data_IF_271153127448
#
_entry.id   IF_271153127448
#
_cell.length_a   1.000
_cell.length_b   1.000
_cell.length_c   1.000
_cell.angle_alpha   90.00
_cell.angle_beta   90.00
_cell.angle_gamma   90.00
#
_symmetry.space_group_name_H-M   'P 1'
#
loop_
_entity.id
_entity.type
_entity.pdbx_description
1 polymer ?
#
# COMPACT_ATOMS: atom_id res chain seq x y z
N UNK A 1 5.56 -25.76 77.65
CA UNK A 1 5.22 -26.37 76.11
C UNK A 1 4.36 -25.40 75.67
N UNK A 2 5.01 -24.72 74.40
CA UNK A 2 4.88 -22.87 73.44
C UNK A 2 4.25 -23.03 72.84
N UNK A 3 3.14 -23.07 72.45
CA UNK A 3 2.76 -23.35 70.90
C UNK A 3 2.93 -22.19 70.01
N UNK A 4 3.72 -21.74 69.12
CA UNK A 4 3.55 -20.93 68.15
C UNK A 4 2.63 -20.92 67.06
N UNK A 5 1.88 -20.06 67.19
CA UNK A 5 0.75 -20.11 66.22
C UNK A 5 0.99 -19.61 64.88
N UNK A 6 1.49 -20.37 63.70
CA UNK A 6 2.10 -19.47 62.42
C UNK A 6 1.02 -19.20 61.59
N UNK A 7 0.64 -17.23 61.41
CA UNK A 7 -0.65 -16.90 60.68
C UNK A 7 0.60 -16.87 59.23
N UNK A 8 0.22 -17.98 58.69
CA UNK A 8 -0.04 -17.72 56.47
C UNK A 8 -1.04 -16.67 55.90
N UNK A 9 -0.01 -15.46 56.23
CA UNK A 9 -0.60 -14.38 55.62
C UNK A 9 -0.66 -14.84 53.86
N UNK A 10 -1.54 -14.72 53.19
CA UNK A 10 -1.88 -15.34 51.72
C UNK A 10 -1.88 -13.64 51.30
N UNK A 11 -0.77 -13.39 50.90
CA UNK A 11 -0.17 -12.08 50.03
C UNK A 11 -1.52 -12.37 48.40
N UNK A 12 -2.17 -11.69 48.24
CA UNK A 12 -1.94 -11.82 46.67
C UNK A 12 -1.57 -10.87 46.09
N UNK A 13 -0.89 -11.17 45.68
CA UNK A 13 -0.45 -10.22 44.56
C UNK A 13 -1.29 -10.20 43.69
N UNK A 14 -2.00 -8.84 43.02
CA UNK A 14 -3.06 -8.70 42.12
C UNK A 14 -2.03 -7.78 41.06
N UNK A 15 -1.81 -8.80 40.17
CA UNK A 15 -1.03 -8.46 39.08
C UNK A 15 -2.22 -7.34 38.03
N UNK A 16 -2.56 -6.01 38.85
CA UNK A 16 -3.26 -5.32 37.51
C UNK A 16 -2.47 -4.84 36.50
N UNK A 17 -2.07 -5.90 35.35
CA UNK A 17 -1.74 -5.33 33.98
C UNK A 17 -2.14 -4.40 33.43
N UNK A 18 -1.56 -2.76 33.74
CA UNK A 18 -1.62 -2.16 32.67
C UNK A 18 -3.03 -1.93 31.43
N UNK A 19 -4.19 -2.28 32.11
CA UNK A 19 -5.26 -2.07 30.93
C UNK A 19 -5.82 -0.90 31.11
N UNK A 20 -5.64 -0.26 31.80
CA UNK A 20 -6.63 1.15 32.05
C UNK A 20 -5.55 2.11 30.74
N UNK A 21 -4.37 2.27 30.64
CA UNK A 21 -3.48 3.03 29.67
C UNK A 21 -4.02 2.43 28.23
N UNK A 22 -3.96 1.09 27.84
CA UNK A 22 -4.34 0.99 26.49
C UNK A 22 -5.86 1.38 26.56
N UNK A 23 -6.98 1.05 27.08
CA UNK A 23 -7.88 1.76 27.20
C UNK A 23 -7.87 3.55 27.05
N UNK A 24 -7.53 4.17 27.65
CA UNK A 24 -7.12 5.86 27.39
C UNK A 24 -6.34 6.29 25.82
N UNK A 25 -5.65 5.24 25.03
CA UNK A 25 -4.57 5.18 24.13
C UNK A 25 -6.15 5.02 23.33
N UNK A 26 -6.82 4.08 23.40
CA UNK A 26 -7.70 3.93 22.41
C UNK A 26 -9.22 4.82 22.28
N UNK A 27 -9.32 4.80 23.27
CA UNK A 27 -10.37 5.70 23.27
C UNK A 27 -9.81 7.43 22.55
N UNK A 28 -8.84 7.66 22.95
CA UNK A 28 -8.14 9.05 22.98
C UNK A 28 -7.45 8.59 20.79
N UNK A 29 -7.28 7.35 20.16
CA UNK A 29 -7.32 7.15 19.01
C UNK A 29 -8.65 7.37 18.29
N UNK A 30 -9.73 6.49 18.86
CA UNK A 30 -10.69 6.83 18.32
C UNK A 30 -11.64 8.94 18.21
N UNK A 31 -11.64 9.52 18.84
CA UNK A 31 -11.22 10.69 18.75
C UNK A 31 -10.71 11.29 18.20
N UNK A 32 -9.40 11.08 17.86
CA UNK A 32 -8.25 11.56 16.71
C UNK A 32 -8.55 11.15 15.58
N UNK A 33 -9.05 9.92 14.75
CA UNK A 33 -9.42 8.93 14.05
C UNK A 33 -10.95 9.12 13.57
N UNK A 34 -11.59 9.90 13.86
CA UNK A 34 -13.16 10.22 13.78
C UNK A 34 -13.34 10.23 11.97
N UNK A 35 -14.67 9.12 11.77
CA UNK A 35 -15.02 9.46 10.59
C UNK A 35 -16.45 9.77 10.29
N UNK A 36 -17.18 10.97 9.67
CA UNK A 36 -18.54 10.61 9.47
C UNK A 36 -19.39 9.16 9.34
N UNK A 37 -20.28 9.10 9.49
CA UNK A 37 -21.28 7.58 9.62
C UNK A 37 -21.74 7.12 8.02
N UNK A 38 -21.80 8.18 7.69
CA UNK A 38 -21.99 7.66 6.16
C UNK A 38 -20.28 7.30 5.38
N UNK A 39 -19.36 8.03 5.82
CA UNK A 39 -18.03 7.12 5.12
C UNK A 39 -17.55 6.41 6.05
N UNK A 40 -17.97 6.20 7.57
CA UNK A 40 -17.86 4.61 7.90
C UNK A 40 -19.11 3.07 7.17
N UNK A 41 -19.68 3.66 6.92
CA UNK A 41 -21.21 2.69 5.93
C UNK A 41 -19.88 2.14 4.82
N UNK A 42 -19.35 2.63 4.26
CA UNK A 42 -18.81 2.55 2.43
C UNK A 42 -17.55 1.96 3.02
N UNK A 43 -16.79 2.10 4.52
CA UNK A 43 -15.29 1.53 4.44
C UNK A 43 -15.37 -0.22 4.05
N UNK A 44 -14.20 -0.59 3.27
CA UNK A 44 -14.21 -1.49 2.40
C UNK A 44 -12.84 -1.65 1.64
N UNK A 45 -12.56 -2.86 1.46
CA UNK A 45 -10.88 -3.42 1.05
C UNK A 45 -11.16 -2.61 0.21
N UNK A 46 -11.78 -2.64 -0.86
CA UNK A 46 -11.74 -1.82 -2.47
C UNK A 46 -11.58 -0.29 -1.87
N UNK A 47 -12.44 0.27 -1.03
CA UNK A 47 -12.17 1.62 -0.91
C UNK A 47 -10.68 2.00 -0.07
N UNK A 48 -10.05 1.40 0.71
CA UNK A 48 -8.51 1.58 1.06
C UNK A 48 -7.85 0.81 0.13
N UNK A 49 -8.03 -0.05 -0.34
CA UNK A 49 -6.85 -0.14 -2.12
C UNK A 49 -6.55 1.31 -2.51
N UNK A 50 -7.52 1.82 -3.10
CA UNK A 50 -7.69 3.19 -3.62
C UNK A 50 -7.19 4.24 -2.93
N UNK A 51 -7.63 4.43 -1.79
CA UNK A 51 -7.15 5.79 -1.20
C UNK A 51 -5.85 5.85 -0.23
N UNK A 52 -5.44 4.35 0.13
CA UNK A 52 -4.44 4.02 0.83
C UNK A 52 -3.28 3.28 0.66
N UNK A 53 -3.90 1.81 0.18
CA UNK A 53 -2.78 1.04 -0.03
C UNK A 53 -1.93 1.18 -1.57
N UNK A 54 -2.87 1.59 -2.61
CA UNK A 54 -2.55 1.68 -3.93
C UNK A 54 -1.25 3.12 -3.82
N UNK A 55 -1.72 4.07 -3.10
CA UNK A 55 -0.82 5.27 -3.67
C UNK A 55 -0.03 5.24 -2.60
N UNK A 56 0.13 4.95 -0.98
CA UNK A 56 0.91 4.86 0.08
C UNK A 56 1.61 3.32 -0.10
N UNK A 57 1.20 2.20 0.10
CA UNK A 57 1.77 0.98 0.29
C UNK A 57 2.24 -0.10 -0.65
N UNK A 58 1.55 -0.13 -1.59
CA UNK A 58 1.82 -1.34 -2.65
C UNK A 58 2.90 -0.90 -3.42
N UNK A 59 3.78 0.32 -3.71
CA UNK A 59 5.21 0.21 -4.05
C UNK A 59 5.87 -0.71 -3.47
N UNK A 60 6.07 -0.91 -2.04
CA UNK A 60 6.95 -1.76 -1.21
C UNK A 60 6.04 -2.47 -0.83
N UNK A 61 4.90 -3.17 -0.78
CA UNK A 61 3.80 -3.98 -0.60
C UNK A 61 2.97 -4.29 -1.54
N UNK A 62 3.43 -4.75 -2.43
CA UNK A 62 2.80 -5.48 -3.77
C UNK A 62 2.80 -6.89 -3.76
N UNK A 63 2.64 -7.55 -4.91
CA UNK A 63 2.30 -8.87 -5.26
C UNK A 63 4.19 -9.87 -4.42
N UNK A 64 5.29 -9.09 -4.93
CA UNK A 64 6.48 -9.44 -4.02
C UNK A 64 6.80 -8.79 -2.76
N UNK A 65 5.83 -7.98 -2.44
CA UNK A 65 6.43 -7.69 -1.12
C UNK A 65 6.17 -8.49 0.25
N UNK A 66 6.66 -8.64 1.04
CA UNK A 66 6.47 -9.41 2.51
C UNK A 66 4.96 -8.79 3.02
N UNK A 67 4.16 -8.34 2.75
CA UNK A 67 2.77 -8.40 2.77
C UNK A 67 2.33 -8.14 1.72
N UNK A 68 1.44 -8.81 0.80
CA UNK A 68 1.01 -8.13 -0.18
C UNK A 68 -0.48 -7.87 -0.26
N UNK A 69 -0.60 -6.08 0.07
CA UNK A 69 -1.84 -5.47 -0.19
C UNK A 69 -2.60 -4.97 -1.14
N UNK A 70 -2.08 -5.73 -2.46
CA UNK A 70 -3.25 -6.22 -3.42
C UNK A 70 -4.27 -6.97 -3.66
N UNK A 71 -3.79 -8.17 -2.66
CA UNK A 71 -4.76 -8.91 -2.02
C UNK A 71 -5.56 -9.24 -0.81
N UNK A 72 -6.95 -9.23 -1.43
CA UNK A 72 -7.69 -9.04 0.25
C UNK A 72 -7.71 -10.09 1.19
N UNK A 73 -7.10 -11.56 1.06
CA UNK A 73 -6.96 -12.26 1.92
C UNK A 73 -5.55 -12.02 2.55
N UNK A 74 -4.38 -11.92 2.05
CA UNK A 74 -3.36 -12.19 2.84
C UNK A 74 -3.28 -10.43 3.46
N UNK A 75 -3.94 -9.56 3.05
CA UNK A 75 -4.47 -8.63 3.75
C UNK A 75 -5.06 -8.71 5.39
N UNK A 76 -6.15 -9.57 5.14
CA UNK A 76 -6.54 -10.29 6.23
C UNK A 76 -5.77 -11.27 7.13
N UNK A 77 -4.96 -11.82 7.04
CA UNK A 77 -4.23 -11.97 7.16
C UNK A 77 -3.04 -11.68 8.40
N UNK A 78 -2.97 -10.50 7.54
CA UNK A 78 -2.09 -9.75 8.72
C UNK A 78 -2.54 -8.42 9.00
N UNK A 79 -3.81 -8.41 9.40
CA UNK A 79 -4.05 -7.12 9.94
C UNK A 79 -3.85 -6.58 11.11
N UNK A 80 -3.65 -7.25 12.19
CA UNK A 80 -2.36 -6.95 13.27
C UNK A 80 -1.02 -6.67 13.13
N UNK A 81 -0.60 -7.28 12.43
CA UNK A 81 0.75 -6.35 12.18
C UNK A 81 0.89 -5.22 11.44
N UNK A 82 -0.31 -5.29 10.17
CA UNK A 82 -0.53 -3.86 9.52
C UNK A 82 -0.63 -2.37 10.90
N UNK A 83 -2.28 -2.69 11.48
CA UNK A 83 -2.26 -2.22 12.60
C UNK A 83 -1.07 -1.61 13.74
N UNK A 84 -0.41 -2.58 14.19
CA UNK A 84 0.84 -2.51 15.07
C UNK A 84 1.69 -1.20 14.41
N UNK A 85 2.23 -1.91 12.87
CA UNK A 85 3.54 -1.13 12.19
C UNK A 85 2.99 0.47 11.95
N UNK A 86 1.63 0.58 11.58
CA UNK A 86 1.12 1.93 11.33
C UNK A 86 0.64 2.77 12.58
N UNK A 87 0.00 2.02 13.36
CA UNK A 87 -0.42 2.89 14.53
C UNK A 87 -0.02 3.01 15.74
N UNK A 88 0.85 1.78 16.50
CA UNK A 88 1.22 1.19 17.63
C UNK A 88 2.97 1.62 17.16
N UNK A 89 3.87 1.02 17.10
CA UNK A 89 5.13 1.65 16.46
C UNK A 89 5.61 2.51 15.59
N UNK A 90 5.22 3.03 14.38
CA UNK A 90 4.95 3.86 14.05
C UNK A 90 5.98 3.45 13.39
N UNK A 91 6.11 2.54 12.22
CA UNK A 91 7.40 2.17 11.87
C UNK A 91 7.16 2.37 10.30
N UNK A 92 5.75 1.88 9.87
CA UNK A 92 5.25 2.73 8.52
C UNK A 92 4.31 3.84 8.41
N UNK A 93 4.48 4.48 7.01
CA UNK A 93 4.95 3.78 5.60
C UNK A 93 6.61 4.02 5.92
N UNK A 94 7.33 3.23 5.65
CA UNK A 94 9.01 3.60 5.37
C UNK A 94 9.52 4.78 4.42
N UNK A 95 8.69 5.38 3.62
CA UNK A 95 8.91 6.13 2.94
C UNK A 95 7.65 7.09 2.92
N UNK A 96 7.83 8.52 3.21
CA UNK A 96 6.45 9.46 3.09
C UNK A 96 5.78 9.04 4.63
N UNK A 97 4.79 9.81 4.42
CA UNK A 97 3.92 9.66 5.90
C UNK A 97 2.31 9.71 5.11
N UNK A 98 1.58 9.20 5.78
CA UNK A 98 -0.05 9.23 5.73
C UNK A 98 -0.65 10.57 6.68
N UNK A 99 -1.30 11.01 5.82
CA UNK A 99 -2.62 11.86 6.16
C UNK A 99 -3.25 11.98 7.11
N UNK A 100 -3.43 12.66 8.17
CA UNK A 100 -4.82 12.26 8.75
C UNK A 100 -5.74 11.67 8.33
N UNK A 101 -6.36 12.00 7.03
CA UNK A 101 -7.45 11.52 6.62
C UNK A 101 -7.24 9.88 6.03
N UNK A 102 -5.93 9.74 5.51
CA UNK A 102 -5.80 8.31 5.42
C UNK A 102 -5.42 7.55 6.39
N UNK A 103 -4.89 7.52 7.62
CA UNK A 103 -4.94 7.41 8.92
C UNK A 103 -6.30 7.05 9.44
N UNK A 104 -7.07 7.84 9.36
CA UNK A 104 -8.81 7.41 9.63
C UNK A 104 -9.01 6.63 9.17
N UNK A 105 -9.45 6.47 7.54
CA UNK A 105 -9.79 5.47 6.80
C UNK A 105 -9.01 4.42 7.07
N UNK A 106 -8.05 3.87 7.25
CA UNK A 106 -6.98 3.23 7.40
C UNK A 106 -7.43 2.48 9.07
N UNK A 107 -7.70 2.96 10.20
CA UNK A 107 -7.78 2.88 11.28
C UNK A 107 -9.29 2.76 11.32
N UNK A 108 -10.19 3.16 10.79
CA UNK A 108 -11.60 2.78 11.30
C UNK A 108 -12.06 1.34 10.47
N UNK A 109 -11.53 1.34 9.64
CA UNK A 109 -11.82 -0.14 8.47
C UNK A 109 -11.03 -1.28 9.33
N UNK A 110 -9.82 -0.96 10.22
CA UNK A 110 -9.03 -2.02 10.53
C UNK A 110 -10.08 -2.05 12.14
N UNK A 111 -10.51 -0.85 12.72
CA UNK A 111 -11.40 -1.68 14.00
C UNK A 111 -13.09 -1.82 13.74
N UNK A 112 -13.35 -2.39 12.72
CA UNK A 112 -14.50 -2.57 11.97
C UNK A 112 -14.25 -4.03 11.49
N UNK A 113 -13.26 -4.59 11.42
CA UNK A 113 -12.47 -6.08 10.64
C UNK A 113 -12.48 -5.95 9.98
N UNK A 114 -11.85 -5.37 9.56
CA UNK A 114 -11.45 -5.11 7.79
C UNK A 114 -12.14 -6.07 6.59
N UNK A 115 -13.51 -5.45 6.93
CA UNK A 115 -14.45 -6.14 6.07
C UNK A 115 -14.12 -6.20 4.34
N UNK A 116 -14.33 -7.08 3.44
CA UNK A 116 -13.44 -6.90 2.45
C UNK A 116 -15.10 -5.79 1.34
N UNK A 117 -16.27 -5.96 1.98
CA UNK A 117 -17.43 -5.93 1.31
C UNK A 117 -18.09 -4.36 2.42
N UNK A 118 -18.06 -3.46 1.92
CA UNK A 118 -18.77 -1.96 2.42
C UNK A 118 -20.39 -2.39 3.54
N UNK A 119 -20.17 -2.14 4.56
CA UNK A 119 -21.88 -2.26 5.54
C UNK A 119 -23.26 -1.68 4.77
N UNK A 120 -23.26 -0.64 3.71
CA UNK A 120 -24.23 -0.29 3.23
C UNK A 120 -25.11 -1.08 1.75
N UNK A 121 -24.02 -2.02 1.84
CA UNK A 121 -24.01 -2.80 0.61
C UNK A 121 -24.16 -1.97 -0.74
N UNK A 122 -23.31 -0.70 -0.82
CA UNK A 122 -23.21 -0.29 -1.88
C UNK A 122 -21.96 -0.67 -2.75
N UNK A 123 -21.76 -1.11 -3.78
CA UNK A 123 -21.03 -2.21 -4.31
C UNK A 123 -19.75 -0.58 -4.94
N UNK A 124 -19.36 -0.33 -4.47
CA UNK A 124 -18.08 0.24 -5.02
C UNK A 124 -17.60 0.47 -6.20
N UNK A 125 -17.81 1.00 -7.33
CA UNK A 125 -17.74 0.66 -8.71
C UNK A 125 -15.99 0.50 -8.26
N UNK A 126 -15.51 -0.99 -9.05
CA UNK A 126 -14.41 -0.83 -9.09
C UNK A 126 -13.07 -0.08 -9.43
N UNK A 127 -12.19 0.98 -8.95
CA UNK A 127 -11.44 1.33 -9.44
C UNK A 127 -11.30 1.29 -11.21
N UNK A 128 -11.44 2.19 -11.83
CA UNK A 128 -11.84 2.18 -13.02
C UNK A 128 -10.49 1.91 -13.51
N UNK A 129 -10.56 0.96 -14.98
CA UNK A 129 -9.10 0.05 -15.33
C UNK A 129 -8.77 0.83 -15.89
N UNK A 130 -7.23 0.63 -15.55
CA UNK A 130 -5.82 1.59 -16.21
C UNK A 130 -6.24 0.91 -17.66
N UNK A 131 -6.27 1.88 -18.62
CA UNK A 131 -6.62 1.74 -19.96
C UNK A 131 -4.92 1.65 -20.50
N UNK A 132 -4.64 0.89 -21.56
CA UNK A 132 -4.03 1.30 -22.70
C UNK A 132 -3.41 2.55 -23.40
N UNK A 133 -3.34 3.58 -23.11
CA UNK A 133 -3.33 4.98 -23.06
C UNK A 133 -2.26 5.31 -22.49
N UNK A 134 -1.49 6.21 -22.81
CA UNK A 134 -0.35 7.20 -22.32
C UNK A 134 -0.69 7.82 -20.82
N UNK A 135 -1.80 8.72 -21.31
CA UNK A 135 -2.87 9.61 -19.95
C UNK A 135 -2.88 8.35 -18.96
N UNK A 136 -3.68 7.26 -19.07
CA UNK A 136 -4.33 6.21 -17.88
C UNK A 136 -2.84 5.56 -17.76
N UNK A 137 -2.09 5.47 -18.22
CA UNK A 137 -0.83 4.37 -17.79
C UNK A 137 -0.13 5.57 -16.82
N UNK A 138 0.07 7.17 -17.04
CA UNK A 138 0.83 7.84 -16.68
C UNK A 138 0.31 8.34 -15.04
N UNK A 139 -0.96 8.35 -15.13
CA UNK A 139 -2.09 9.26 -14.44
C UNK A 139 -1.72 7.92 -12.97
N UNK A 140 -1.90 6.79 -13.30
CA UNK A 140 -2.67 5.69 -12.60
C UNK A 140 -0.86 4.50 -12.39
N UNK A 141 0.09 4.71 -13.15
CA UNK A 141 1.22 3.86 -12.83
C UNK A 141 2.53 4.72 -12.45
N UNK A 142 2.55 5.96 -13.47
CA UNK A 142 4.05 6.42 -13.60
C UNK A 142 3.88 7.38 -12.57
N UNK A 143 3.20 8.27 -12.33
CA UNK A 143 2.94 8.80 -11.30
C UNK A 143 3.28 8.22 -9.82
N UNK A 144 2.37 7.23 -9.74
CA UNK A 144 2.11 6.79 -8.21
C UNK A 144 3.12 5.88 -7.90
N UNK A 145 3.94 4.90 -8.56
CA UNK A 145 5.02 3.86 -8.33
C UNK A 145 6.48 4.23 -9.45
N UNK A 146 6.25 5.34 -10.02
CA UNK A 146 8.02 5.32 -10.60
C UNK A 146 8.37 6.82 -10.46
N UNK A 147 7.35 7.93 -9.92
CA UNK A 147 8.25 9.46 -10.16
C UNK A 147 8.92 9.22 -8.99
N UNK A 148 9.02 8.60 -7.70
CA UNK A 148 9.60 8.73 -6.73
C UNK A 148 10.93 8.71 -7.24
N UNK A 149 11.30 8.17 -7.67
CA UNK A 149 13.14 7.75 -8.71
C UNK A 149 13.13 8.54 -10.01
N UNK A 150 12.34 8.30 -11.01
CA UNK A 150 12.28 8.86 -12.58
C UNK A 150 11.50 10.01 -12.27
N UNK A 151 12.59 11.36 -11.70
CA UNK A 151 12.04 12.54 -12.01
C UNK A 151 13.31 13.42 -12.33
N UNK A 152 13.46 14.98 -12.30
CA UNK A 152 14.75 15.66 -12.84
C UNK A 152 15.98 15.63 -11.63
N UNK A 153 15.44 15.17 -10.20
CA UNK A 153 16.52 15.02 -9.12
C UNK A 153 17.21 13.73 -8.35
N UNK A 154 16.38 12.75 -8.89
CA UNK A 154 15.79 11.58 -8.70
C UNK A 154 16.83 10.44 -9.17
N UNK A 155 17.10 8.90 -8.23
CA UNK A 155 18.05 8.28 -8.90
C UNK A 155 17.84 7.66 -10.21
N UNK A 156 16.55 7.46 -10.67
CA UNK A 156 16.01 7.54 -12.08
C UNK A 156 16.25 8.70 -13.08
N UNK A 157 17.02 10.07 -12.92
CA UNK A 157 16.91 11.04 -13.58
C UNK A 157 17.18 11.30 -14.73
N UNK A 158 17.60 9.62 -15.53
CA UNK A 158 17.86 9.48 -16.97
C UNK A 158 17.02 8.98 -17.81
N UNK A 159 15.62 9.23 -16.99
CA UNK A 159 14.86 8.47 -17.64
C UNK A 159 13.30 8.92 -17.09
N UNK A 160 12.58 10.14 -17.85
CA UNK A 160 12.02 10.58 -17.62
C UNK A 160 10.78 9.98 -18.50
N UNK A 161 10.00 10.13 -17.50
CA UNK A 161 8.41 9.12 -17.92
C UNK A 161 6.96 10.17 -18.55
N UNK A 162 7.57 11.58 -19.16
CA UNK A 162 6.80 11.69 -20.24
C UNK A 162 6.59 11.21 -21.19
N UNK A 163 5.77 11.46 -22.43
CA UNK A 163 5.53 10.50 -23.65
C UNK A 163 6.76 10.79 -24.49
N UNK A 164 7.00 12.28 -24.41
CA UNK A 164 8.18 12.74 -25.73
C UNK A 164 8.94 11.84 -25.18
N UNK A 165 9.91 12.07 -23.27
CA UNK A 165 11.62 11.23 -23.86
C UNK A 165 11.07 9.90 -23.45
N UNK A 166 10.01 9.33 -23.47
CA UNK A 166 9.92 7.71 -23.63
C UNK A 166 9.74 7.40 -24.98
N UNK A 167 9.06 8.22 -25.64
CA UNK A 167 8.98 7.62 -27.66
C UNK A 167 10.70 7.85 -27.92
N UNK A 168 11.29 8.97 -27.75
CA UNK A 168 12.48 9.65 -28.24
C UNK A 168 13.87 9.13 -27.24
N UNK A 169 13.92 8.39 -26.12
CA UNK A 169 15.06 7.88 -25.58
C UNK A 169 15.90 7.12 -26.09
N UNK A 170 17.14 7.44 -25.99
CA UNK A 170 18.42 6.67 -27.19
C UNK A 170 18.60 5.06 -26.66
N UNK A 171 17.78 4.79 -25.40
CA UNK A 171 17.38 3.74 -24.85
C UNK A 171 16.46 2.80 -25.36
N UNK A 172 15.70 3.55 -26.46
CA UNK A 172 14.74 2.44 -27.12
C UNK A 172 13.78 2.34 -25.88
N UNK A 173 12.89 3.34 -25.29
CA UNK A 173 12.05 2.55 -23.92
C UNK A 173 10.95 2.42 -24.36
N UNK A 174 10.38 3.27 -25.68
CA UNK A 174 9.48 2.70 -26.47
C UNK A 174 9.55 2.44 -27.60
N UNK A 175 9.68 1.27 -28.31
CA UNK A 175 9.33 1.10 -29.63
C UNK A 175 7.96 0.71 -30.14
N UNK A 176 7.68 1.98 -30.86
CA UNK A 176 5.97 2.01 -31.17
C UNK A 176 5.68 0.29 -31.55
N UNK A 177 4.88 -0.39 -31.52
CA UNK A 177 4.50 -1.80 -32.07
C UNK A 177 5.20 -2.86 -31.44
N UNK A 178 6.57 -2.32 -31.32
CA UNK A 178 7.15 -3.85 -30.67
C UNK A 178 7.76 -3.78 -29.17
N UNK A 179 6.99 -4.15 -28.00
CA UNK A 179 7.05 -4.17 -26.65
C UNK A 179 8.21 -5.16 -26.42
N UNK A 180 8.35 -6.28 -26.74
CA UNK A 180 9.18 -7.10 -26.58
C UNK A 180 10.71 -6.61 -26.80
N UNK A 181 10.97 -5.73 -27.58
CA UNK A 181 12.30 -4.56 -28.16
C UNK A 181 12.13 -3.65 -27.14
N UNK A 182 11.48 -3.04 -26.54
CA UNK A 182 11.32 -1.89 -25.78
C UNK A 182 11.89 -1.88 -24.60
N UNK A 183 13.13 -1.24 -24.29
CA UNK A 183 12.90 -1.21 -23.39
C UNK A 183 12.83 -1.44 -21.41
N UNK A 184 11.57 -0.19 -21.45
CA UNK A 184 10.93 0.02 -20.76
C UNK A 184 10.11 -1.59 -20.30
N UNK A 185 9.44 -2.25 -21.43
CA UNK A 185 9.29 -3.81 -20.55
C UNK A 185 10.19 -4.64 -20.28
N UNK A 186 11.38 -4.61 -21.25
CA UNK A 186 12.34 -4.79 -20.41
C UNK A 186 12.87 -5.27 -19.21
N UNK A 187 12.80 -3.93 -18.86
CA UNK A 187 13.34 -3.11 -17.65
C UNK A 187 11.94 -4.38 -16.43
N UNK A 188 10.77 -3.92 -16.41
CA UNK A 188 9.73 -4.06 -15.62
C UNK A 188 9.57 -5.65 -15.79
N UNK A 189 9.93 -6.40 -16.94
CA UNK A 189 9.96 -7.99 -16.63
C UNK A 189 10.95 -9.06 -16.59
N UNK A 190 12.06 -7.92 -16.23
CA UNK A 190 13.54 -8.43 -15.47
C UNK A 190 12.91 -9.24 -14.43
N UNK A 191 13.62 -10.82 -13.78
CA UNK A 191 13.60 -11.57 -13.28
C UNK A 191 15.19 -11.19 -12.38
N UNK A 192 15.88 -10.58 -12.87
CA UNK A 192 17.02 -9.77 -12.21
C UNK A 192 16.92 -8.77 -11.54
N UNK A 193 17.79 -8.56 -10.35
CA UNK A 193 17.85 -7.73 -9.07
C UNK A 193 17.91 -6.31 -10.10
N UNK A 194 18.36 -6.44 -11.51
CA UNK A 194 18.00 -4.79 -12.08
C UNK A 194 16.70 -4.36 -12.49
N UNK A 195 15.45 -5.38 -12.51
CA UNK A 195 14.39 -5.21 -12.84
C UNK A 195 13.95 -3.87 -12.02
N UNK A 196 12.59 -3.24 -12.85
CA UNK A 196 12.28 -1.66 -11.86
C UNK A 196 10.80 -2.23 -11.84
N UNK A 197 10.32 -1.97 -10.53
CA UNK A 197 11.15 -1.05 -9.49
C UNK A 197 12.45 -1.97 -9.14
N UNK A 198 13.12 -1.03 -8.52
CA UNK A 198 14.17 -1.87 -7.92
C UNK A 198 14.59 -2.63 -6.65
N UNK A 199 14.43 -4.04 -6.76
CA UNK A 199 14.08 -4.75 -5.53
C UNK A 199 15.04 -4.75 -4.47
N UNK A 200 16.36 -4.43 -4.88
CA UNK A 200 17.51 -4.11 -3.55
C UNK A 200 16.89 -2.48 -2.85
N UNK A 201 16.42 -1.83 -3.28
CA UNK A 201 15.88 -0.99 -2.88
C UNK A 201 14.25 -1.17 -1.91
N UNK A 202 14.01 -3.06 -1.70
CA UNK A 202 12.59 -2.97 -0.86
C UNK A 202 11.51 -3.11 -1.72
N UNK A 203 11.36 -2.62 -3.36
CA UNK A 203 10.16 -2.57 -4.19
C UNK A 203 10.15 -3.42 -4.74
N UNK A 204 8.39 -3.87 -4.41
CA UNK A 204 7.33 -4.89 -5.04
C UNK A 204 7.81 -4.70 -6.47
N UNK A 205 7.41 -5.84 -7.16
CA UNK A 205 7.88 -5.97 -9.15
C UNK A 205 6.08 -5.25 -9.20
N UNK A 206 6.04 -4.64 -10.26
CA UNK A 206 5.04 -3.86 -10.80
C UNK A 206 3.91 -5.70 -11.08
N UNK A 207 2.19 -5.20 -11.03
CA UNK A 207 1.30 -6.41 -10.38
C UNK A 207 1.93 -6.42 -12.59
N UNK A 208 1.45 -8.03 -13.14
CA UNK A 208 1.24 -8.28 -13.75
C UNK A 208 0.36 -7.64 -15.05
N UNK A 209 -1.09 -7.62 -14.52
CA UNK A 209 -2.19 -6.86 -15.21
C UNK A 209 -1.50 -5.59 -15.95
N UNK A 210 -0.78 -4.56 -15.12
CA UNK A 210 -0.13 -2.86 -14.97
C UNK A 210 0.55 -3.40 -16.07
N UNK A 211 1.80 -4.41 -16.24
CA UNK A 211 2.48 -4.76 -17.39
C UNK A 211 1.91 -5.09 -18.44
N UNK A 212 0.86 -5.73 -18.46
CA UNK A 212 0.73 -5.83 -19.54
C UNK A 212 -0.65 -4.47 -20.55
N UNK A 213 -0.97 -4.08 -19.74
CA UNK A 213 -1.61 -2.80 -20.28
C UNK A 213 -0.61 -1.68 -20.78
N UNK A 214 0.43 -1.79 -20.21
CA UNK A 214 1.75 -0.96 -20.68
C UNK A 214 2.30 -1.66 -22.06
N UNK A 215 2.70 -2.92 -22.24
CA UNK A 215 2.78 -4.09 -22.90
C UNK A 215 1.53 -3.25 -24.22
N UNK A 216 0.35 -3.25 -24.00
CA UNK A 216 -0.22 -3.20 -24.98
C UNK A 216 -0.49 -1.84 -25.28
N UNK A 217 -0.41 -0.95 -24.66
CA UNK A 217 -0.02 0.48 -25.17
C UNK A 217 0.65 0.51 -26.42
N UNK A 218 2.36 -0.02 -25.86
CA UNK A 218 3.61 0.15 -27.00
C UNK A 218 2.55 -0.67 -28.16
N UNK A 219 2.17 -1.62 -28.31
CA UNK A 219 2.07 -2.85 -29.33
C UNK A 219 0.94 -2.29 -30.49
N UNK A 220 0.21 -1.22 -29.72
CA UNK A 220 -1.10 -0.55 -30.74
C UNK A 220 -0.58 0.69 -31.38
N UNK A 221 1.25 0.76 -30.72
CA UNK A 221 2.02 2.26 -31.35
C UNK A 221 2.27 3.04 -30.54
N UNK A 222 1.72 3.27 -29.18
CA UNK A 222 2.29 4.30 -28.46
C UNK A 222 1.72 5.61 -28.93
N UNK A 223 0.60 5.70 -29.34
CA UNK A 223 -0.04 6.82 -30.43
C UNK A 223 -0.60 7.67 -29.69
N UNK A 224 -1.56 7.53 -28.78
CA UNK A 224 -2.44 8.66 -27.73
C UNK A 224 -1.74 9.12 -26.73
#
# INVERSE_FOLDING_TARGET
MRQLFFIFLNIVFIWGCNYTKLKETTENKKSEFSLPAEKLSQLSYNLLAQKVFIPKCVSCHGSSGNVNLENYGEVLKNIDRIKKSVFVEKTMPKRGVLTLEEQSYLWNWLEKGAKEMPDDGTLLEPAEPILATFDSINRNVFQISCKECHNQTGTGKRILLDKESLLNSPLELVIPGNADESGLIIALERADDKRMPPAKEGYSALNDQVKKVIRSWIDSGAKD
#
